data_IF_216085518619
#
_entry.id   IF_216085518619
#
_cell.length_a   1.000
_cell.length_b   1.000
_cell.length_c   1.000
_cell.angle_alpha   90.00
_cell.angle_beta   90.00
_cell.angle_gamma   90.00
#
_symmetry.space_group_name_H-M   'P 1'
#
loop_
_entity.id
_entity.type
_entity.pdbx_description
1 polymer ?
#
# COMPACT_ATOMS: atom_id res chain seq x y z
N UNK A 1 63.39 11.55 -28.10
CA UNK A 1 62.63 10.16 -27.38
C UNK A 1 61.82 10.66 -25.90
N UNK A 2 62.74 11.23 -25.13
CA UNK A 2 62.06 11.44 -23.68
C UNK A 2 60.66 11.80 -23.53
N UNK A 3 60.51 12.47 -24.33
CA UNK A 3 58.88 13.76 -24.09
C UNK A 3 57.64 12.83 -24.81
N UNK A 4 57.89 11.90 -25.93
CA UNK A 4 56.87 11.14 -26.88
C UNK A 4 56.79 10.44 -25.35
N UNK A 5 57.44 9.54 -24.46
CA UNK A 5 57.16 8.28 -23.22
C UNK A 5 56.27 8.83 -22.26
N UNK A 6 56.17 10.36 -21.95
CA UNK A 6 55.29 11.01 -21.17
C UNK A 6 53.88 11.09 -21.52
N UNK A 7 53.90 11.39 -23.23
CA UNK A 7 52.66 11.74 -23.86
C UNK A 7 51.55 10.43 -24.04
N UNK A 8 52.63 9.77 -24.10
CA UNK A 8 51.70 8.16 -24.40
C UNK A 8 51.15 7.88 -22.99
N UNK A 9 52.32 8.05 -21.71
CA UNK A 9 51.54 7.50 -20.70
C UNK A 9 50.44 8.01 -20.41
N UNK A 10 50.22 9.56 -20.47
CA UNK A 10 48.98 9.96 -20.33
C UNK A 10 47.94 9.89 -20.94
N UNK A 11 47.98 9.73 -22.20
CA UNK A 11 46.83 9.39 -23.07
C UNK A 11 46.39 8.28 -22.57
N UNK A 12 47.10 6.90 -22.33
CA UNK A 12 46.88 5.76 -21.85
C UNK A 12 45.96 5.74 -20.06
N UNK A 13 46.68 6.95 -19.30
CA UNK A 13 46.18 7.12 -18.36
C UNK A 13 44.44 7.75 -18.84
N UNK A 14 44.54 8.40 -19.32
CA UNK A 14 42.74 9.40 -19.20
C UNK A 14 42.11 7.96 -20.33
N UNK A 15 42.69 7.25 -21.05
CA UNK A 15 41.74 5.92 -21.31
C UNK A 15 41.35 5.11 -20.37
N UNK A 16 42.29 4.53 -19.33
CA UNK A 16 41.79 4.21 -18.07
C UNK A 16 40.73 4.97 -17.29
N UNK A 17 40.84 5.98 -17.28
CA UNK A 17 39.94 6.88 -16.21
C UNK A 17 38.70 6.95 -17.28
N UNK A 18 38.70 6.98 -18.61
CA UNK A 18 37.57 6.71 -19.56
C UNK A 18 36.62 5.34 -19.29
N UNK A 19 37.06 4.15 -19.44
CA UNK A 19 36.78 2.80 -19.00
C UNK A 19 36.18 2.76 -17.59
N UNK A 20 36.76 3.49 -16.51
CA UNK A 20 36.70 3.31 -15.21
C UNK A 20 35.04 3.93 -15.28
N UNK A 21 35.03 5.10 -15.34
CA UNK A 21 34.22 5.66 -15.33
C UNK A 21 32.65 5.06 -15.90
N UNK A 22 32.61 4.34 -17.51
CA UNK A 22 31.93 3.38 -18.20
C UNK A 22 31.68 2.20 -17.06
N UNK A 23 32.52 1.58 -16.53
CA UNK A 23 32.38 0.36 -15.31
C UNK A 23 31.27 0.97 -14.51
N UNK A 24 31.61 2.25 -13.87
CA UNK A 24 31.07 2.87 -12.90
C UNK A 24 29.73 3.01 -12.68
N UNK A 25 29.05 3.15 -13.90
CA UNK A 25 27.72 3.87 -13.93
C UNK A 25 27.33 2.44 -14.57
N UNK A 26 27.52 1.50 -15.03
CA UNK A 26 27.20 0.23 -14.91
C UNK A 26 27.01 -0.24 -13.48
N UNK A 27 27.82 -0.46 -12.71
CA UNK A 27 27.54 -0.98 -11.54
C UNK A 27 27.01 0.13 -10.43
N UNK A 28 26.15 1.04 -11.50
CA UNK A 28 25.90 2.71 -10.54
C UNK A 28 24.49 1.97 -10.64
N UNK A 29 23.78 1.99 -12.07
CA UNK A 29 22.77 0.78 -12.70
C UNK A 29 22.25 -0.14 -11.92
N UNK A 30 23.48 -0.99 -11.70
CA UNK A 30 22.77 -2.35 -10.98
C UNK A 30 22.30 -1.63 -9.66
N UNK A 31 23.57 -1.06 -8.50
CA UNK A 31 23.03 -0.74 -7.63
C UNK A 31 21.56 -0.53 -7.30
N UNK A 32 21.05 0.63 -8.40
CA UNK A 32 19.99 1.48 -8.34
C UNK A 32 19.21 0.38 -8.64
N UNK A 33 19.15 -0.91 -9.46
CA UNK A 33 18.08 -1.80 -9.96
C UNK A 33 18.02 -2.47 -7.98
N UNK A 34 18.99 -2.84 -8.09
CA UNK A 34 18.61 -3.72 -6.53
C UNK A 34 18.23 -3.02 -5.41
N UNK A 35 18.32 -1.56 -5.36
CA UNK A 35 17.50 -0.81 -4.45
C UNK A 35 15.42 -0.50 -4.66
N UNK A 36 15.40 -0.33 -6.04
CA UNK A 36 14.19 -0.18 -6.71
C UNK A 36 13.26 -1.74 -6.22
N UNK A 37 14.06 -2.49 -6.34
CA UNK A 37 13.41 -4.04 -5.97
C UNK A 37 12.71 -4.37 -4.43
N UNK A 38 13.77 -3.61 -3.49
CA UNK A 38 13.54 -3.33 -1.91
C UNK A 38 12.45 -2.90 -1.87
N UNK A 39 12.76 -1.59 -2.42
CA UNK A 39 11.62 -0.65 -2.46
C UNK A 39 10.35 -0.74 -2.90
N UNK A 40 10.44 -1.48 -3.85
CA UNK A 40 8.91 -2.12 -5.07
C UNK A 40 8.19 -3.51 -3.78
N UNK A 41 8.90 -3.99 -2.93
CA UNK A 41 8.97 -5.01 -1.63
C UNK A 41 8.12 -4.37 -0.81
N UNK A 42 8.50 -3.12 -0.10
CA UNK A 42 7.86 -2.88 0.78
C UNK A 42 6.86 -2.19 0.51
N UNK A 43 6.53 -1.41 -0.81
CA UNK A 43 5.18 -0.76 -1.10
C UNK A 43 4.13 -2.22 -1.47
N UNK A 44 4.48 -3.16 -1.90
CA UNK A 44 3.94 -4.27 -2.18
C UNK A 44 3.38 -4.69 -0.78
N UNK A 45 3.93 -5.12 0.00
CA UNK A 45 3.57 -5.23 1.57
C UNK A 45 2.79 -4.36 1.98
N UNK A 46 3.10 -3.12 1.78
CA UNK A 46 2.30 -1.61 2.36
C UNK A 46 0.83 -1.70 1.89
N UNK A 47 0.94 -2.14 0.50
CA UNK A 47 -0.54 -2.08 -0.52
C UNK A 47 -1.26 -3.50 0.12
N UNK A 48 -0.99 -4.44 0.64
CA UNK A 48 -1.15 -5.61 1.33
C UNK A 48 -2.26 -5.16 2.74
N UNK A 49 -1.49 -4.84 3.28
CA UNK A 49 -1.39 -3.94 4.66
C UNK A 49 -3.16 -3.52 4.50
N UNK A 50 -2.75 -2.18 3.45
CA UNK A 50 -3.60 -0.99 3.39
C UNK A 50 -5.29 -1.80 2.86
N UNK A 51 -4.81 -2.94 2.59
CA UNK A 51 -6.40 -3.84 1.66
C UNK A 51 -6.22 -4.62 2.96
N UNK A 52 -6.07 -5.08 3.78
CA UNK A 52 -6.44 -6.15 4.62
C UNK A 52 -7.09 -4.71 6.20
N UNK A 53 -6.54 -3.88 6.21
CA UNK A 53 -7.45 -3.27 7.08
C UNK A 53 -8.68 -2.57 6.01
N UNK A 54 -8.98 -2.42 5.25
CA UNK A 54 -9.99 -1.77 5.00
C UNK A 54 -11.15 -2.80 4.77
N UNK A 55 -10.77 -4.07 4.19
CA UNK A 55 -11.34 -5.47 4.73
C UNK A 55 -12.29 -5.69 6.45
N UNK A 56 -11.14 -5.11 7.22
CA UNK A 56 -11.61 -5.18 8.47
C UNK A 56 -12.39 -4.03 8.73
N UNK A 57 -12.23 -2.90 8.03
CA UNK A 57 -12.72 -1.64 8.27
C UNK A 57 -14.53 -1.75 8.18
N UNK A 58 -14.38 -2.40 6.61
CA UNK A 58 -15.96 -3.03 5.94
C UNK A 58 -16.53 -4.04 7.23
N UNK A 59 -16.06 -5.26 7.42
CA UNK A 59 -16.16 -5.91 8.36
C UNK A 59 -17.13 -5.19 9.98
N UNK A 60 -16.09 -4.19 10.61
CA UNK A 60 -16.79 -3.46 11.44
C UNK A 60 -17.64 -2.71 11.23
N UNK A 61 -17.88 -1.43 10.25
CA UNK A 61 -19.15 -1.53 9.54
C UNK A 61 -20.05 -2.18 9.87
N UNK A 62 -20.35 -3.39 9.14
CA UNK A 62 -21.37 -4.60 8.41
C UNK A 62 -21.57 -4.85 10.14
N UNK A 63 -20.98 -5.00 11.37
CA UNK A 63 -20.94 -5.10 12.82
C UNK A 63 -21.76 -4.14 13.45
N UNK A 64 -21.31 -2.77 13.30
CA UNK A 64 -22.04 -1.69 14.20
C UNK A 64 -23.25 -1.45 13.71
N UNK A 65 -23.26 -1.26 11.98
CA UNK A 65 -24.20 -0.72 11.40
C UNK A 65 -25.96 -1.77 11.75
N UNK A 66 -25.38 -2.27 12.92
CA UNK A 66 -27.18 -3.38 13.67
C UNK A 66 -27.15 -4.43 13.03
N UNK A 67 -27.05 -4.22 11.05
CA UNK A 67 -27.18 -5.68 10.61
C UNK A 67 -26.87 -7.23 11.08
N UNK A 68 -26.13 -7.01 11.26
CA UNK A 68 -25.71 -8.53 12.30
C UNK A 68 -26.69 -8.59 13.66
N UNK A 69 -26.80 -7.79 13.65
CA UNK A 69 -27.92 -7.51 15.20
C UNK A 69 -29.05 -8.47 14.41
N UNK A 70 -29.56 -7.58 13.82
CA UNK A 70 -30.68 -7.57 12.97
C UNK A 70 -30.74 -9.60 12.61
N UNK A 71 -29.41 -9.68 11.41
CA UNK A 71 -29.40 -11.14 11.36
C UNK A 71 -29.38 -12.25 12.29
N UNK A 72 -28.68 -12.38 13.31
CA UNK A 72 -28.51 -12.67 13.80
C UNK A 72 -29.73 -13.26 15.00
N UNK A 73 -30.66 -12.12 15.36
CA UNK A 73 -32.01 -12.30 15.93
C UNK A 73 -32.89 -12.89 15.17
N UNK A 74 -33.04 -12.50 13.76
CA UNK A 74 -33.45 -13.29 12.92
C UNK A 74 -33.52 -14.83 12.88
N UNK A 75 -31.64 -15.56 12.69
CA UNK A 75 -31.90 -17.03 12.22
C UNK A 75 -31.48 -17.73 13.91
N UNK A 76 -31.06 -17.01 15.11
CA UNK A 76 -30.92 -17.89 16.09
C UNK A 76 -32.33 -17.43 16.68
N UNK A 77 -33.11 -16.13 16.89
CA UNK A 77 -34.30 -16.54 17.93
C UNK A 77 -35.55 -16.23 17.03
N UNK A 78 -35.64 -16.56 15.29
CA UNK A 78 -37.03 -16.68 14.71
C UNK A 78 -37.76 -15.12 14.87
N UNK A 79 -36.69 -13.88 15.02
CA UNK A 79 -37.52 -12.87 14.90
C UNK A 79 -37.68 -11.95 13.76
N UNK A 80 -39.41 -11.73 13.52
CA UNK A 80 -39.26 -10.65 12.64
C UNK A 80 -39.54 -9.42 12.62
N UNK A 81 -39.33 -8.50 11.47
CA UNK A 81 -39.11 -7.13 11.89
C UNK A 81 -40.94 -7.21 11.49
N UNK A 82 -41.16 -6.09 12.59
CA UNK A 82 -43.06 -5.71 12.14
C UNK A 82 -43.00 -5.09 11.10
N UNK A 83 -44.32 -5.23 10.70
CA UNK A 83 -45.08 -4.21 9.40
C UNK A 83 -45.22 -3.06 9.69
N UNK A 84 -44.02 -1.66 8.99
CA UNK A 84 -43.66 -0.94 8.72
C UNK A 84 -45.38 0.27 8.75
N UNK A 85 -46.32 -0.69 8.38
CA UNK A 85 -47.43 -0.16 8.31
C UNK A 85 -48.76 0.02 9.63
N UNK A 86 -48.07 -0.68 10.59
CA UNK A 86 -48.89 -0.83 11.94
C UNK A 86 -47.73 -0.34 12.98
N UNK A 87 -47.10 0.38 12.54
CA UNK A 87 -46.29 1.11 13.38
C UNK A 87 -46.75 2.29 14.13
N UNK A 88 -47.99 2.33 15.14
CA UNK A 88 -48.57 3.31 15.48
C UNK A 88 -47.71 4.40 16.72
N UNK A 89 -46.97 5.19 16.28
CA UNK A 89 -46.46 6.14 17.15
C UNK A 89 -47.32 6.86 18.17
N UNK A 90 -47.45 6.40 18.80
CA UNK A 90 -48.01 7.69 19.76
C UNK A 90 -46.98 8.63 20.36
N UNK A 91 -47.13 10.02 19.93
CA UNK A 91 -46.55 11.46 20.08
C UNK A 91 -47.55 11.46 21.77
N UNK A 92 -46.70 11.21 22.66
CA UNK A 92 -46.72 12.03 23.60
C UNK A 92 -47.24 13.05 23.72
N UNK A 93 -48.36 13.87 23.75
CA UNK A 93 -48.92 15.38 23.58
C UNK A 93 -48.29 15.30 25.18
N UNK A 94 -47.94 16.30 25.87
CA UNK A 94 -47.08 17.01 26.80
C UNK A 94 -48.41 17.83 27.46
N UNK A 95 -49.35 17.05 28.43
CA UNK A 95 -50.63 18.70 28.64
C UNK A 95 -49.95 18.85 29.91
N UNK A 96 -50.71 20.21 29.44
CA UNK A 96 -49.72 21.33 30.38
C UNK A 96 -51.05 21.47 31.49
#
# INVERSE_FOLDING_TARGET
MKSENIKYKWLFFWYVMVCLSGLYEVQLHFNKRNLFQEYQTIVSETQRIEMEWRELQLDYSALTSGQKIGLTAKDKASMKLPDSRKINLLSKDEEN
#
